data_IF_732003796927
#
_entry.id   IF_732003796927
#
_cell.length_a   1.000
_cell.length_b   1.000
_cell.length_c   1.000
_cell.angle_alpha   90.00
_cell.angle_beta   90.00
_cell.angle_gamma   90.00
#
_symmetry.space_group_name_H-M   'P 1'
#
loop_
_entity.id
_entity.type
_entity.pdbx_description
1 polymer ?
#
# COMPACT_ATOMS: atom_id res chain seq x y z
N UNK A 1 31.80 18.13 -7.12
CA UNK A 1 30.50 18.92 -6.55
C UNK A 1 30.10 18.07 -5.56
N UNK A 2 30.28 17.95 -4.38
CA UNK A 2 29.30 17.68 -3.17
C UNK A 2 27.88 17.72 -3.51
N UNK A 3 27.84 16.24 -3.39
CA UNK A 3 26.25 16.69 -3.35
C UNK A 3 25.51 16.88 -1.94
N UNK A 4 24.84 18.49 -1.82
CA UNK A 4 24.19 18.81 -0.67
C UNK A 4 23.68 17.28 -0.02
N UNK A 5 23.94 17.04 1.28
CA UNK A 5 23.03 15.91 1.87
C UNK A 5 21.70 16.57 2.38
N UNK A 6 20.53 15.83 1.41
CA UNK A 6 19.15 15.89 1.43
C UNK A 6 18.93 16.30 2.70
N UNK A 7 18.32 17.28 2.88
CA UNK A 7 17.47 17.76 4.48
C UNK A 7 16.38 16.61 4.13
N UNK A 8 16.21 15.30 4.40
CA UNK A 8 15.05 14.54 4.79
C UNK A 8 15.44 14.68 6.58
N UNK A 9 14.34 14.52 7.17
CA UNK A 9 14.41 13.99 8.17
C UNK A 9 14.84 12.60 8.57
N UNK A 10 16.20 12.54 9.10
CA UNK A 10 16.31 11.09 9.62
C UNK A 10 15.98 11.06 10.76
N UNK A 11 14.79 9.57 10.86
CA UNK A 11 14.03 9.20 11.62
C UNK A 11 15.25 8.39 12.79
N UNK A 12 15.14 8.52 13.25
CA UNK A 12 16.36 7.59 14.34
C UNK A 12 14.89 6.76 15.63
N UNK A 13 15.23 5.49 15.80
CA UNK A 13 14.85 5.16 16.64
C UNK A 13 14.26 5.64 18.12
N UNK A 14 15.26 6.72 18.07
CA UNK A 14 14.64 7.88 19.70
C UNK A 14 14.38 9.00 19.18
N UNK A 15 13.49 8.80 17.93
CA UNK A 15 12.78 10.38 17.22
C UNK A 15 11.32 10.64 18.91
N UNK A 16 10.91 9.58 19.20
CA UNK A 16 9.83 9.96 20.19
C UNK A 16 10.56 10.03 21.79
N UNK A 17 11.85 10.22 22.32
CA UNK A 17 12.23 10.40 22.97
C UNK A 17 12.80 12.01 22.59
N UNK A 18 12.92 12.27 21.70
CA UNK A 18 13.48 14.06 21.27
C UNK A 18 12.20 14.10 20.66
N UNK A 19 10.70 13.87 20.97
CA UNK A 19 9.77 14.59 19.91
C UNK A 19 9.21 16.10 20.23
N UNK A 20 9.85 16.23 21.23
CA UNK A 20 9.59 17.44 21.59
C UNK A 20 10.66 18.50 20.94
N UNK A 21 11.57 18.36 21.07
CA UNK A 21 12.94 18.90 20.13
C UNK A 21 12.04 18.98 19.01
N UNK A 22 12.00 17.91 18.11
CA UNK A 22 11.65 17.75 16.33
C UNK A 22 10.53 18.38 16.13
N UNK A 23 9.08 18.46 17.28
CA UNK A 23 8.09 19.36 16.92
C UNK A 23 8.67 21.00 16.86
N UNK A 24 9.46 21.32 17.98
CA UNK A 24 10.35 22.79 17.82
C UNK A 24 10.92 23.43 16.79
N UNK A 25 11.82 21.96 16.17
CA UNK A 25 12.95 22.27 14.48
C UNK A 25 11.39 22.50 13.56
N UNK A 26 10.19 21.56 13.43
CA UNK A 26 9.26 22.15 12.46
C UNK A 26 8.52 23.29 12.78
N UNK A 27 8.07 24.09 13.91
CA UNK A 27 7.99 25.22 14.14
C UNK A 27 8.87 26.13 13.73
N UNK A 28 10.35 25.87 13.76
CA UNK A 28 10.94 26.77 13.28
C UNK A 28 11.28 27.06 11.76
N UNK A 29 11.58 25.49 11.15
CA UNK A 29 11.34 25.62 9.88
C UNK A 29 9.87 26.02 9.05
N UNK A 30 8.58 25.94 10.08
CA UNK A 30 6.92 26.56 9.32
C UNK A 30 7.59 28.35 9.11
N UNK A 31 8.36 28.50 10.16
CA UNK A 31 8.55 30.21 10.00
C UNK A 31 9.85 30.83 8.87
N UNK A 32 10.79 29.73 8.91
CA UNK A 32 12.19 29.89 8.11
C UNK A 32 12.00 28.13 7.27
N UNK A 33 12.09 28.44 6.41
CA UNK A 33 11.81 27.40 5.14
C UNK A 33 13.18 26.90 5.15
N UNK A 34 14.48 28.17 5.43
CA UNK A 34 15.75 27.86 4.76
C UNK A 34 16.14 26.91 6.18
N UNK A 35 15.51 26.82 7.05
CA UNK A 35 16.28 25.88 8.50
C UNK A 35 16.42 24.23 8.33
N UNK A 36 18.03 24.40 8.91
CA UNK A 36 18.15 22.65 8.46
C UNK A 36 17.11 21.79 9.65
N UNK A 37 16.61 21.04 9.24
CA UNK A 37 15.97 19.99 9.79
C UNK A 37 17.14 18.92 10.59
N UNK A 38 16.40 18.75 11.74
CA UNK A 38 17.74 17.85 12.69
C UNK A 38 18.75 18.71 12.93
N UNK A 39 19.29 19.80 12.69
CA UNK A 39 20.11 20.48 13.47
C UNK A 39 19.88 20.69 15.12
N UNK A 40 19.06 20.64 16.05
CA UNK A 40 19.30 20.16 17.26
C UNK A 40 19.50 18.66 17.74
N UNK A 41 19.33 17.74 17.05
CA UNK A 41 18.97 16.36 17.08
C UNK A 41 20.15 15.77 16.67
N UNK A 42 20.67 15.92 15.51
CA UNK A 42 22.08 15.57 14.51
C UNK A 42 22.98 15.82 15.43
N UNK A 43 23.80 14.61 15.86
CA UNK A 43 25.43 14.84 16.65
C UNK A 43 24.88 15.17 17.84
N UNK A 44 23.79 14.89 18.62
CA UNK A 44 23.65 15.60 20.31
C UNK A 44 22.95 14.38 20.94
N UNK A 45 22.76 12.91 20.84
CA UNK A 45 22.43 11.74 20.87
C UNK A 45 23.24 11.66 22.10
N UNK A 46 24.18 12.37 22.85
CA UNK A 46 24.93 11.90 24.43
C UNK A 46 23.84 13.34 24.95
N UNK A 47 23.03 14.16 24.69
CA UNK A 47 22.81 15.25 25.48
C UNK A 47 21.84 14.86 25.81
N UNK A 48 21.06 15.33 27.37
CA UNK A 48 19.85 15.33 27.60
C UNK A 48 18.79 16.74 26.85
N UNK A 49 17.56 16.17 26.91
CA UNK A 49 16.74 16.92 26.51
C UNK A 49 17.13 18.57 27.00
N UNK A 50 17.61 18.72 28.48
CA UNK A 50 17.10 20.16 29.20
C UNK A 50 18.26 21.05 28.44
N UNK A 51 19.22 20.42 28.28
CA UNK A 51 20.50 21.09 27.69
C UNK A 51 20.34 21.52 26.36
N UNK A 52 19.34 20.62 25.04
CA UNK A 52 18.72 20.75 23.45
C UNK A 52 18.17 21.61 24.04
N UNK A 53 17.01 21.88 24.82
CA UNK A 53 15.97 23.23 25.01
C UNK A 53 16.68 24.24 25.44
N UNK A 54 17.71 23.90 26.10
CA UNK A 54 18.84 25.59 26.42
C UNK A 54 19.48 26.18 25.06
N UNK A 55 19.96 24.78 24.48
CA UNK A 55 20.27 25.77 23.46
C UNK A 55 19.53 26.23 22.18
N UNK A 56 18.15 25.93 22.07
CA UNK A 56 17.26 26.50 21.43
C UNK A 56 16.35 27.67 22.39
N UNK A 57 16.25 27.53 23.06
CA UNK A 57 15.89 28.97 23.84
C UNK A 57 17.38 29.98 22.81
N UNK A 58 18.36 29.48 23.77
CA UNK A 58 19.39 30.59 22.87
C UNK A 58 19.46 31.31 21.62
N UNK A 59 19.28 30.01 20.64
CA UNK A 59 19.17 30.46 18.96
C UNK A 59 17.21 30.84 18.72
N UNK A 60 16.42 31.02 19.88
CA UNK A 60 15.04 32.10 19.54
C UNK A 60 15.29 33.41 19.87
N UNK A 61 15.96 33.23 20.84
CA UNK A 61 16.35 34.71 21.60
C UNK A 61 17.59 35.51 21.37
N UNK A 62 18.50 34.84 20.13
CA UNK A 62 19.49 35.62 19.12
C UNK A 62 18.34 36.10 18.05
N UNK A 63 17.55 35.07 17.57
CA UNK A 63 16.63 35.60 16.54
C UNK A 63 15.05 36.64 16.49
N UNK A 64 15.22 36.91 17.64
CA UNK A 64 13.99 37.42 18.35
C UNK A 64 12.78 37.11 18.96
N UNK A 65 13.33 35.67 18.59
CA UNK A 65 11.31 35.26 19.19
C UNK A 65 11.55 34.59 21.01
N UNK A 66 9.78 35.28 21.04
CA UNK A 66 9.59 34.73 22.55
C UNK A 66 9.84 33.37 22.54
N UNK A 67 10.85 32.88 23.55
CA UNK A 67 11.36 31.25 23.94
C UNK A 67 10.08 30.77 24.92
N UNK A 68 9.31 31.39 25.68
CA UNK A 68 8.46 30.91 26.43
C UNK A 68 7.52 30.93 25.60
N UNK A 69 6.67 31.65 24.63
CA UNK A 69 5.46 31.26 24.14
C UNK A 69 5.45 30.24 23.01
N UNK A 70 6.61 30.20 22.43
CA UNK A 70 7.37 28.95 21.57
C UNK A 70 6.91 27.92 22.08
N UNK A 71 7.83 27.74 23.51
CA UNK A 71 7.76 26.02 23.84
C UNK A 71 6.24 25.63 24.22
N UNK A 72 5.16 26.65 24.68
CA UNK A 72 4.16 26.79 25.05
C UNK A 72 3.22 25.82 24.14
N UNK A 73 2.97 26.41 22.61
CA UNK A 73 2.83 26.17 21.54
C UNK A 73 3.24 24.97 20.95
N UNK A 74 5.16 24.50 21.26
CA UNK A 74 5.34 22.93 21.38
C UNK A 74 4.62 22.40 21.69
N UNK A 75 4.77 22.03 23.22
CA UNK A 75 3.91 21.32 24.28
C UNK A 75 2.22 21.23 24.07
N UNK A 76 1.79 22.04 23.32
CA UNK A 76 0.18 21.82 23.00
C UNK A 76 0.18 21.19 21.53
N UNK A 77 0.88 21.27 20.70
CA UNK A 77 1.09 20.44 19.43
C UNK A 77 1.47 18.84 19.87
N UNK A 78 2.56 18.62 20.68
CA UNK A 78 2.86 17.85 21.28
C UNK A 78 1.81 16.28 21.83
N UNK A 79 1.06 17.19 22.76
CA UNK A 79 0.18 16.30 23.38
C UNK A 79 -1.12 16.27 22.39
N UNK A 80 -1.67 17.20 21.65
CA UNK A 80 -2.71 17.07 21.00
C UNK A 80 -2.47 15.46 20.14
N UNK A 81 -0.64 15.59 19.51
CA UNK A 81 -0.51 14.55 18.33
C UNK A 81 -0.69 13.19 18.69
N UNK A 82 0.14 12.95 20.51
CA UNK A 82 -0.07 11.94 21.06
C UNK A 82 -0.93 11.33 20.99
N UNK A 83 -1.78 11.81 21.77
CA UNK A 83 -3.16 11.64 22.04
C UNK A 83 -4.22 11.21 20.36
N UNK A 84 -4.07 11.67 19.68
CA UNK A 84 -4.31 11.61 17.99
C UNK A 84 -3.86 10.42 17.56
N UNK A 85 -2.04 10.27 17.55
CA UNK A 85 -1.41 8.97 17.32
C UNK A 85 -1.62 7.85 17.29
N UNK A 86 -1.68 7.87 19.12
CA UNK A 86 -2.76 6.65 19.83
C UNK A 86 -3.63 5.97 19.50
N UNK A 87 -4.63 6.65 19.05
CA UNK A 87 -5.86 6.74 18.18
C UNK A 87 -5.74 6.03 16.93
N UNK A 88 -5.23 6.83 15.82
CA UNK A 88 -4.92 6.45 14.78
C UNK A 88 -4.45 5.50 14.37
N UNK A 89 -2.68 5.42 15.16
CA UNK A 89 -2.03 4.10 14.41
C UNK A 89 -2.48 2.33 15.51
N UNK A 90 -3.31 2.38 16.15
CA UNK A 90 -3.92 1.07 16.70
C UNK A 90 -3.97 -0.12 15.77
N UNK A 91 -4.81 0.51 14.86
CA UNK A 91 -5.17 -0.02 13.69
C UNK A 91 -4.06 0.04 12.43
N UNK A 92 -3.68 -1.22 12.08
CA UNK A 92 -2.74 -1.01 11.64
C UNK A 92 -2.84 -1.24 9.73
N UNK A 93 -3.80 -1.83 9.27
CA UNK A 93 -4.48 -1.27 8.14
C UNK A 93 -4.62 0.10 7.78
N UNK A 94 -5.69 0.39 8.64
CA UNK A 94 -6.16 2.41 9.09
C UNK A 94 -4.77 3.11 8.81
N UNK A 95 -3.93 2.55 9.65
CA UNK A 95 -2.70 3.28 9.51
C UNK A 95 -1.74 3.79 8.65
N UNK A 96 -1.49 2.68 7.36
CA UNK A 96 -1.20 2.87 5.92
C UNK A 96 -2.13 4.12 5.64
N UNK A 97 -3.52 3.51 5.40
CA UNK A 97 -4.31 4.58 4.86
C UNK A 97 -4.21 6.17 5.49
N UNK A 98 -4.14 6.44 6.43
CA UNK A 98 -3.78 7.80 7.12
C UNK A 98 -2.33 8.44 6.44
N UNK A 99 -1.15 7.22 6.63
CA UNK A 99 -0.09 7.71 6.23
C UNK A 99 0.04 7.94 4.48
N UNK A 100 -0.76 7.18 3.47
CA UNK A 100 -0.60 7.76 2.71
C UNK A 100 -1.49 8.57 1.91
N UNK A 101 -2.34 9.53 2.87
CA UNK A 101 -2.95 10.33 3.08
C UNK A 101 -2.26 11.67 3.56
N UNK A 102 -1.61 11.82 4.66
CA UNK A 102 -0.69 12.66 4.34
C UNK A 102 0.52 12.99 4.11
N UNK A 103 1.31 11.66 2.90
CA UNK A 103 2.00 11.63 2.23
C UNK A 103 1.62 12.61 0.56
N UNK A 104 -0.42 12.11 0.37
CA UNK A 104 -0.60 12.79 -0.49
C UNK A 104 -1.13 14.40 -0.19
N UNK A 105 -0.90 14.85 1.26
CA UNK A 105 -1.05 16.42 1.69
C UNK A 105 0.74 16.63 1.33
N UNK A 106 1.43 16.44 1.59
CA UNK A 106 3.22 16.34 1.18
C UNK A 106 3.36 16.68 -0.07
N UNK A 107 2.85 15.93 -0.94
CA UNK A 107 2.70 15.60 -2.18
C UNK A 107 2.48 16.79 -2.77
N UNK A 108 0.76 17.53 -2.67
CA UNK A 108 0.06 18.43 -2.90
C UNK A 108 0.67 19.91 -2.51
N UNK A 109 1.10 19.69 -1.49
CA UNK A 109 1.54 21.02 -1.13
C UNK A 109 3.50 20.84 -1.48
N UNK A 110 3.98 20.31 -1.95
CA UNK A 110 5.12 20.25 -2.58
C UNK A 110 4.93 20.69 -4.07
N UNK A 111 4.15 20.33 -4.61
CA UNK A 111 4.07 20.58 -6.00
C UNK A 111 3.73 22.50 -6.09
N UNK A 112 2.99 23.06 -5.33
CA UNK A 112 2.24 23.97 -5.47
C UNK A 112 3.29 25.15 -4.71
N UNK A 113 4.63 24.66 -4.26
CA UNK A 113 5.94 25.72 -4.36
C UNK A 113 5.86 25.65 -2.55
N UNK A 114 4.88 25.20 -1.81
CA UNK A 114 5.13 25.51 0.08
C UNK A 114 6.06 25.00 0.77
N UNK A 115 6.93 24.10 0.10
CA UNK A 115 8.45 23.79 0.39
C UNK A 115 8.98 24.58 -0.49
N UNK A 116 10.74 24.83 0.27
CA UNK A 116 11.91 25.44 -0.66
C UNK A 116 12.54 24.23 -1.47
N UNK A 117 12.92 24.77 -2.51
CA UNK A 117 13.65 23.27 -3.76
C UNK A 117 14.64 21.98 -2.85
N UNK A 118 15.11 22.70 -1.68
CA UNK A 118 15.85 21.83 -0.88
C UNK A 118 15.18 20.34 -0.47
N UNK A 119 14.53 20.77 -0.37
CA UNK A 119 13.03 19.50 0.13
C UNK A 119 12.99 18.86 -0.83
N UNK A 120 12.88 19.42 -2.39
CA UNK A 120 12.56 18.64 -3.36
C UNK A 120 13.51 17.52 -3.94
N UNK A 121 15.22 17.20 -3.52
CA UNK A 121 15.50 16.42 -4.18
C UNK A 121 15.82 15.06 -4.00
N UNK A 122 14.43 14.40 -3.91
CA UNK A 122 14.41 12.86 -3.66
C UNK A 122 13.43 12.19 -4.53
N UNK A 123 13.76 11.10 -4.89
CA UNK A 123 12.47 10.41 -6.04
C UNK A 123 11.85 9.81 -5.28
N UNK A 124 11.15 9.78 -4.15
CA UNK A 124 10.16 9.40 -3.28
C UNK A 124 9.14 10.32 -2.38
N UNK A 125 9.21 11.47 -3.24
CA UNK A 125 8.91 12.60 -2.42
C UNK A 125 8.04 12.43 -1.03
N UNK A 126 8.78 12.47 -0.04
CA UNK A 126 8.50 11.98 1.62
C UNK A 126 9.65 12.82 1.81
N UNK A 127 8.62 13.30 3.20
CA UNK A 127 9.34 14.75 4.01
C UNK A 127 10.72 13.54 5.35
N UNK A 128 10.33 12.30 5.46
CA UNK A 128 10.70 11.32 5.93
C UNK A 128 11.53 10.32 4.87
N UNK A 129 12.66 10.01 5.66
CA UNK A 129 13.81 8.86 4.56
C UNK A 129 12.67 7.26 4.77
N UNK A 130 12.19 7.03 3.70
CA UNK A 130 11.58 5.08 4.10
C UNK A 130 12.45 4.28 3.42
N UNK A 131 13.50 4.44 2.55
CA UNK A 131 14.02 3.63 2.23
C UNK A 131 15.12 3.02 3.19
N UNK A 132 15.29 3.42 4.52
CA UNK A 132 16.10 2.77 5.59
C UNK A 132 14.72 1.56 5.72
N UNK A 133 13.50 1.38 5.61
CA UNK A 133 12.82 0.24 6.07
C UNK A 133 12.93 -0.88 5.26
N UNK A 134 12.99 -0.74 4.02
CA UNK A 134 13.40 -1.72 2.67
C UNK A 134 12.73 -3.29 3.38
N UNK A 135 11.39 -3.48 3.21
CA UNK A 135 10.92 -4.66 3.37
C UNK A 135 10.08 -4.73 4.86
N UNK A 136 10.37 -3.68 5.44
CA UNK A 136 9.84 -4.08 7.04
C UNK A 136 8.01 -3.32 6.86
N UNK A 137 7.38 -3.73 8.03
CA UNK A 137 6.30 -2.28 8.34
C UNK A 137 7.10 -1.10 8.50
N UNK A 138 6.35 -0.21 8.61
CA UNK A 138 6.56 1.51 8.77
C UNK A 138 6.68 1.17 10.89
N UNK A 139 7.85 1.67 11.45
CA UNK A 139 7.47 1.69 12.68
C UNK A 139 6.70 2.52 13.34
N UNK A 140 6.46 2.68 14.79
CA UNK A 140 5.02 3.51 15.03
C UNK A 140 5.75 4.99 14.77
N UNK A 141 7.11 5.22 15.63
CA UNK A 141 7.50 6.22 15.54
C UNK A 141 7.95 6.94 14.23
N UNK A 142 8.05 5.98 13.07
CA UNK A 142 8.13 6.68 11.57
C UNK A 142 6.77 7.88 11.56
N UNK A 143 5.45 6.89 11.71
CA UNK A 143 4.53 7.56 11.70
C UNK A 143 4.11 8.98 12.61
N UNK A 144 4.03 8.93 13.10
CA UNK A 144 4.33 9.74 14.68
C UNK A 144 5.04 11.41 13.90
N UNK A 145 6.19 10.79 13.36
CA UNK A 145 7.01 12.29 12.91
C UNK A 145 6.24 12.49 11.42
N UNK A 146 5.54 12.36 10.51
CA UNK A 146 5.19 12.13 9.49
C UNK A 146 3.63 13.07 9.85
N UNK A 147 3.05 12.58 11.07
CA UNK A 147 1.78 12.91 11.78
C UNK A 147 2.42 14.44 12.14
N UNK A 148 3.26 14.70 12.88
CA UNK A 148 3.94 15.47 13.65
C UNK A 148 4.28 16.73 12.57
N UNK A 149 5.17 16.15 11.32
CA UNK A 149 5.94 17.25 10.73
C UNK A 149 4.36 17.63 9.54
N UNK A 150 3.49 16.94 9.23
CA UNK A 150 2.43 17.76 8.33
C UNK A 150 1.02 18.55 9.04
N UNK A 151 1.15 18.07 11.06
CA UNK A 151 0.05 18.85 11.43
C UNK A 151 1.03 20.09 11.92
N UNK A 152 2.37 20.11 11.75
CA UNK A 152 3.00 21.10 12.42
C UNK A 152 3.48 22.50 10.92
N UNK A 153 3.90 22.09 10.23
CA UNK A 153 4.09 22.64 9.04
C UNK A 153 3.20 23.07 8.09
N UNK A 154 2.13 22.34 7.96
CA UNK A 154 0.83 22.59 6.59
C UNK A 154 0.01 23.11 7.88
N UNK A 155 -1.28 22.26 8.14
CA UNK A 155 -1.82 22.88 9.07
C UNK A 155 -2.47 21.72 10.32
N UNK A 156 -2.47 21.96 11.46
CA UNK A 156 -3.25 20.82 12.63
C UNK A 156 -4.41 20.26 12.40
N UNK A 157 -5.16 22.10 11.92
CA UNK A 157 -7.16 21.63 12.57
C UNK A 157 -7.60 20.70 11.38
N UNK A 158 -7.35 21.14 10.04
CA UNK A 158 -7.66 20.39 8.77
C UNK A 158 -6.91 19.09 9.01
N UNK A 159 -5.76 18.85 8.91
CA UNK A 159 -4.76 17.21 8.82
C UNK A 159 -6.32 16.59 10.23
N UNK A 160 -6.66 16.93 11.54
CA UNK A 160 -7.05 15.99 12.19
C UNK A 160 -8.62 16.09 11.84
N UNK A 161 -8.98 17.21 11.60
CA UNK A 161 -10.56 17.10 10.99
C UNK A 161 -10.43 15.77 10.30
N UNK A 162 -9.71 15.82 8.83
CA UNK A 162 -9.25 14.95 7.82
C UNK A 162 -9.44 13.51 8.16
N UNK A 163 -8.28 13.44 8.56
CA UNK A 163 -8.03 11.88 9.49
C UNK A 163 -9.35 11.10 10.04
N UNK A 164 -9.79 12.33 11.20
CA UNK A 164 -11.13 11.88 11.97
C UNK A 164 -12.42 11.32 10.79
N UNK A 165 -12.19 12.03 9.79
CA UNK A 165 -13.26 11.88 8.95
C UNK A 165 -12.80 10.23 8.06
N UNK A 166 -11.88 10.17 7.81
CA UNK A 166 -11.41 9.21 7.37
C UNK A 166 -11.58 7.80 8.24
N UNK A 167 -11.51 8.03 9.33
CA UNK A 167 -11.72 7.18 10.47
C UNK A 167 -12.99 6.54 10.40
N UNK A 168 -13.89 7.22 10.41
CA UNK A 168 -15.36 7.05 10.25
C UNK A 168 -15.65 6.39 9.20
N UNK A 169 -14.93 6.96 8.10
CA UNK A 169 -15.65 6.47 6.64
C UNK A 169 -14.66 5.06 6.57
N UNK A 170 -14.01 4.85 7.21
CA UNK A 170 -12.89 3.53 7.24
C UNK A 170 -13.55 2.37 7.70
N UNK A 171 -14.43 2.78 9.24
CA UNK A 171 -15.04 2.10 9.82
C UNK A 171 -16.10 1.65 9.21
N UNK A 172 -16.61 2.43 8.22
CA UNK A 172 -18.15 1.87 7.51
C UNK A 172 -18.28 0.88 6.60
N UNK A 173 -17.01 0.56 5.91
CA UNK A 173 -16.84 -0.18 4.90
C UNK A 173 -15.96 -1.12 5.48
N UNK A 174 -14.98 -1.12 6.42
CA UNK A 174 -14.29 -2.42 6.92
C UNK A 174 -14.19 -3.80 6.96
N UNK A 175 -15.51 -3.94 7.61
CA UNK A 175 -16.45 -4.99 7.22
C UNK A 175 -16.75 -6.04 6.30
N UNK A 176 -16.89 -4.97 5.14
CA UNK A 176 -17.50 -5.62 3.88
C UNK A 176 -16.00 -6.18 3.29
N UNK A 177 -14.76 -5.17 3.57
CA UNK A 177 -13.83 -5.22 3.14
C UNK A 177 -12.62 -5.74 3.68
N UNK A 178 -12.95 -6.41 4.18
CA UNK A 178 -11.78 -7.21 5.37
C UNK A 178 -10.57 -7.98 4.31
N UNK A 179 -11.23 -8.99 3.81
CA UNK A 179 -10.42 -9.67 2.62
C UNK A 179 -10.98 -9.77 1.51
N UNK A 180 -10.47 -8.41 0.53
CA UNK A 180 -11.40 -8.37 -0.41
C UNK A 180 -11.32 -9.28 -1.68
N UNK A 181 -9.31 -9.81 -1.45
CA UNK A 181 -9.27 -10.58 -2.51
C UNK A 181 -8.57 -11.88 -1.97
N UNK A 182 -9.96 -12.65 -1.10
CA UNK A 182 -9.77 -13.88 -0.21
C UNK A 182 -9.65 -14.97 -1.32
N UNK A 183 -10.39 -14.81 -2.85
CA UNK A 183 -10.23 -15.51 -3.57
C UNK A 183 -9.36 -16.16 -4.52
N UNK A 184 -8.10 -15.17 -3.73
CA UNK A 184 -6.64 -15.22 -4.99
C UNK A 184 -5.97 -16.54 -3.74
N UNK A 185 -5.62 -17.08 -4.24
CA UNK A 185 -4.30 -18.34 -3.42
C UNK A 185 -3.18 -17.03 -3.47
N UNK A 186 -2.25 -17.20 -2.46
CA UNK A 186 -1.20 -16.68 -1.91
C UNK A 186 -0.07 -16.95 -2.41
N UNK A 187 -0.04 -17.13 -3.65
CA UNK A 187 1.27 -17.64 -4.44
C UNK A 187 1.57 -16.23 -5.25
N UNK A 188 3.01 -16.14 -6.06
CA UNK A 188 3.86 -15.62 -6.43
C UNK A 188 2.97 -15.22 -7.88
N UNK A 189 2.57 -16.20 -8.06
CA UNK A 189 1.76 -16.11 -9.84
C UNK A 189 0.26 -15.37 -9.37
N UNK A 190 -0.04 -15.43 -8.57
CA UNK A 190 -1.63 -14.48 -7.97
C UNK A 190 -1.49 -13.59 -7.67
N UNK A 191 0.08 -12.97 -7.00
CA UNK A 191 0.38 -11.40 -6.53
C UNK A 191 0.80 -10.74 -7.71
N UNK A 192 1.63 -11.14 -8.71
CA UNK A 192 1.71 -10.35 -10.17
C UNK A 192 0.89 -10.50 -10.99
N UNK A 193 -0.53 -11.35 -11.04
CA UNK A 193 -1.79 -11.37 -11.69
C UNK A 193 -2.61 -9.97 -10.86
N UNK A 194 -2.47 -9.94 -10.05
CA UNK A 194 -3.36 -8.76 -9.49
C UNK A 194 -2.86 -7.35 -9.30
N UNK A 195 -1.56 -7.29 -9.64
CA UNK A 195 -0.44 -6.08 -9.41
C UNK A 195 -0.64 -5.86 -10.85
N UNK A 196 -1.12 -6.78 -11.93
CA UNK A 196 -0.72 -6.09 -13.51
C UNK A 196 -2.05 -5.72 -13.51
N UNK A 197 -2.83 -6.30 -13.08
CA UNK A 197 -4.05 -5.97 -13.17
C UNK A 197 -4.69 -4.42 -12.93
N UNK A 198 -4.12 -4.14 -11.45
CA UNK A 198 -4.05 -3.27 -10.16
C UNK A 198 -3.65 -1.64 -11.55
N UNK A 199 -2.43 -2.15 -12.02
CA UNK A 199 -2.23 -1.16 -12.83
C UNK A 199 -2.55 -0.77 -14.33
N UNK A 200 -3.13 -2.03 -14.33
CA UNK A 200 -3.90 -1.65 -15.92
C UNK A 200 -4.67 -0.40 -15.80
N UNK A 201 -4.29 0.59 -17.09
CA UNK A 201 -4.54 2.12 -17.36
C UNK A 201 -6.03 2.69 -17.04
N UNK A 202 -6.85 1.53 -17.65
CA UNK A 202 -8.08 1.27 -17.06
C UNK A 202 -8.69 1.66 -16.22
N UNK A 203 -8.20 0.74 -15.19
CA UNK A 203 -8.25 0.60 -13.34
C UNK A 203 -7.69 1.63 -12.59
N UNK A 204 -6.02 1.50 -12.76
CA UNK A 204 -5.50 2.62 -12.05
C UNK A 204 -5.42 2.79 -10.70
N UNK A 205 -5.87 1.04 -10.14
CA UNK A 205 -5.74 1.26 -8.36
C UNK A 205 -4.13 1.68 -7.83
N UNK A 206 -3.25 0.46 -8.47
CA UNK A 206 -1.86 0.83 -8.34
C UNK A 206 -1.76 1.90 -8.00
N UNK A 207 -0.52 2.40 -6.96
CA UNK A 207 -0.23 3.51 -6.91
C UNK A 207 1.18 3.61 -6.51
N UNK A 208 2.46 3.90 -7.14
CA UNK A 208 3.63 3.70 -7.03
C UNK A 208 4.37 4.76 -5.90
N UNK A 209 3.46 5.51 -5.73
CA UNK A 209 3.80 6.06 -4.21
C UNK A 209 3.39 5.92 -3.25
N UNK A 210 2.30 4.43 -3.37
CA UNK A 210 1.78 4.50 -2.17
C UNK A 210 3.25 4.03 -0.53
N UNK A 211 2.69 4.14 0.23
CA UNK A 211 4.12 3.73 1.37
C UNK A 211 4.59 2.18 1.27
N UNK A 212 3.60 1.41 1.28
CA UNK A 212 3.72 -0.06 0.98
C UNK A 212 4.37 -0.33 -0.07
N UNK A 213 4.60 0.44 -1.21
CA UNK A 213 5.46 0.57 -1.97
C UNK A 213 6.97 0.63 -2.37
N UNK A 214 6.48 2.16 -1.63
CA UNK A 214 7.82 3.24 -2.03
C UNK A 214 8.81 2.11 -1.12
N UNK A 215 8.47 1.49 0.08
CA UNK A 215 9.26 0.88 1.06
C UNK A 215 9.66 -0.70 0.71
N UNK A 216 8.82 -1.57 -0.22
CA UNK A 216 8.95 -2.51 -0.75
C UNK A 216 8.90 -3.35 -0.30
N UNK A 217 7.70 -3.47 0.46
CA UNK A 217 7.07 -4.42 1.90
C UNK A 217 6.23 -5.33 0.84
N UNK A 218 6.19 -6.28 1.96
CA UNK A 218 4.98 -8.05 1.40
C UNK A 218 3.99 -7.12 0.02
N UNK A 219 4.01 -8.01 -1.34
CA UNK A 219 3.20 -7.54 -2.58
C UNK A 219 1.87 -7.83 -1.89
N UNK A 220 1.41 -8.38 -0.87
CA UNK A 220 0.15 -8.37 -0.45
C UNK A 220 -0.05 -7.22 0.38
N UNK A 221 0.26 -6.81 1.03
CA UNK A 221 0.52 -5.48 1.76
C UNK A 221 0.30 -4.31 1.00
N UNK A 222 1.39 -4.57 0.20
CA UNK A 222 0.91 -3.02 -1.16
C UNK A 222 0.07 -3.53 -2.13
N UNK A 223 -0.61 -4.57 -2.14
CA UNK A 223 -1.69 -4.53 -2.73
C UNK A 223 -2.92 -4.06 -2.12
N UNK A 224 -3.35 -4.61 -0.91
CA UNK A 224 -4.42 -4.12 0.67
C UNK A 224 -4.44 -2.47 0.45
N UNK A 225 -3.46 -2.03 0.68
CA UNK A 225 -3.04 -0.51 1.08
C UNK A 225 -3.49 -0.07 -0.17
N UNK A 226 -3.08 -0.37 -1.32
CA UNK A 226 -3.43 0.43 -2.65
C UNK A 226 -4.93 0.66 -2.50
N UNK A 227 -5.44 -0.93 -2.63
CA UNK A 227 -7.25 -1.09 -2.28
C UNK A 227 -7.77 -0.42 -1.64
N UNK A 228 -6.83 -0.43 -0.29
CA UNK A 228 -7.73 0.71 0.82
C UNK A 228 -7.86 2.09 0.27
N UNK A 229 -6.52 2.29 -0.23
CA UNK A 229 -6.80 4.28 -0.75
C UNK A 229 -7.80 4.56 -1.40
N UNK A 230 -7.67 2.95 -2.87
CA UNK A 230 -8.59 3.41 -3.87
C UNK A 230 -10.20 3.22 -3.20
N UNK A 231 -10.85 2.27 -2.22
CA UNK A 231 -11.35 2.18 -1.47
C UNK A 231 -12.10 3.65 -0.64
N UNK A 232 -11.23 3.93 -0.24
CA UNK A 232 -11.27 5.25 0.75
C UNK A 232 -11.91 6.85 -0.69
N UNK A 233 -11.26 6.82 -1.35
CA UNK A 233 -11.70 7.62 -2.71
C UNK A 233 -12.78 7.34 -3.23
N UNK A 234 -13.42 6.34 -3.30
CA UNK A 234 -14.44 5.95 -3.86
C UNK A 234 -15.57 6.28 -3.41
N UNK A 235 -15.46 5.72 -2.10
CA UNK A 235 -16.76 6.13 -0.44
C UNK A 235 -16.80 7.61 -0.85
N UNK A 236 -15.81 8.40 -0.54
CA UNK A 236 -15.40 9.41 -0.48
C UNK A 236 -16.44 10.37 -1.33
N UNK A 237 -16.17 9.73 -2.81
CA UNK A 237 -16.43 10.74 -4.17
C UNK A 237 -17.97 9.90 -4.33
N UNK A 238 -18.80 8.87 -3.52
CA UNK A 238 -19.87 8.85 -3.82
C UNK A 238 -20.02 7.27 -4.78
N UNK A 239 -18.84 6.82 -5.23
CA UNK A 239 -18.45 5.85 -6.30
C UNK A 239 -18.49 4.38 -5.67
N UNK A 240 -19.38 3.78 -4.77
CA UNK A 240 -18.75 2.52 -4.32
C UNK A 240 -18.83 1.58 -4.83
N UNK A 241 -20.36 1.76 -5.75
CA UNK A 241 -20.52 0.53 -7.42
C UNK A 241 -19.19 0.16 -7.82
N UNK A 242 -18.34 1.34 -8.00
CA UNK A 242 -16.78 0.79 -9.10
C UNK A 242 -16.21 0.19 -8.01
N UNK A 243 -16.10 -0.19 -7.07
CA UNK A 243 -15.60 -0.93 -6.04
C UNK A 243 -16.18 -2.00 -6.54
N UNK A 244 -17.21 -2.55 -6.17
CA UNK A 244 -18.35 -3.53 -6.03
C UNK A 244 -17.59 -4.22 -7.75
N UNK A 245 -17.51 -3.42 -8.77
CA UNK A 245 -17.10 -3.48 -9.85
C UNK A 245 -15.90 -4.04 -10.52
N UNK A 246 -15.41 -3.37 -9.70
CA UNK A 246 -14.24 -3.91 -10.09
C UNK A 246 -13.71 -5.37 -9.61
N UNK A 247 -14.40 -5.47 -8.07
CA UNK A 247 -14.12 -6.90 -7.45
C UNK A 247 -14.74 -8.20 -8.08
N UNK A 248 -15.72 -7.81 -8.67
CA UNK A 248 -16.67 -8.62 -9.11
C UNK A 248 -16.03 -8.80 -10.82
N UNK A 249 -15.05 -7.99 -11.81
CA UNK A 249 -14.86 -7.68 -12.99
C UNK A 249 -13.42 -8.83 -12.37
N UNK A 250 -13.08 -8.85 -11.71
CA UNK A 250 -11.62 -9.13 -10.95
C UNK A 250 -11.59 -11.04 -11.04
N UNK A 251 -13.20 -11.09 -9.91
CA UNK A 251 -13.36 -12.18 -9.99
C UNK A 251 -13.65 -13.03 -11.16
N UNK A 252 -14.52 -12.58 -12.13
CA UNK A 252 -14.64 -13.10 -13.33
C UNK A 252 -13.20 -13.64 -14.09
N UNK A 253 -12.48 -12.52 -14.50
CA UNK A 253 -11.32 -12.62 -15.08
C UNK A 253 -10.46 -13.68 -14.66
N UNK A 254 -9.99 -13.78 -13.31
CA UNK A 254 -9.41 -14.76 -12.28
C UNK A 254 -9.81 -15.94 -12.20
N UNK A 255 -11.19 -16.42 -12.44
CA UNK A 255 -12.10 -17.56 -12.59
C UNK A 255 -11.96 -18.04 -14.62
N UNK A 256 -11.81 -17.39 -14.89
CA UNK A 256 -11.74 -17.37 -16.29
C UNK A 256 -9.57 -18.02 -16.80
N UNK A 257 -9.28 -17.09 -16.04
CA UNK A 257 -7.64 -17.18 -16.23
C UNK A 257 -7.44 -18.76 -15.50
N UNK A 258 -8.00 -18.99 -14.40
CA UNK A 258 -8.51 -20.79 -13.81
C UNK A 258 -8.38 -21.40 -14.88
N UNK A 259 -9.74 -21.09 -15.30
CA UNK A 259 -10.21 -22.59 -16.47
C UNK A 259 -9.28 -22.52 -17.64
N UNK A 260 -8.68 -21.61 -18.28
CA UNK A 260 -7.82 -21.57 -19.33
C UNK A 260 -6.51 -22.15 -19.01
N UNK A 261 -5.86 -21.52 -18.15
CA UNK A 261 -4.71 -22.94 -17.08
C UNK A 261 -5.21 -24.13 -17.16
N UNK A 262 -5.93 -24.50 -16.98
CA UNK A 262 -6.43 -25.87 -16.87
C UNK A 262 -6.83 -26.54 -17.52
N UNK A 263 -6.91 -26.15 -18.56
CA UNK A 263 -7.18 -26.32 -20.01
C UNK A 263 -6.27 -26.09 -20.65
N UNK A 264 -4.94 -25.81 -20.57
CA UNK A 264 -3.86 -25.65 -21.34
C UNK A 264 -3.56 -26.74 -22.06
N UNK A 265 -3.44 -26.77 -23.39
CA UNK A 265 -3.06 -28.23 -23.99
C UNK A 265 -4.50 -29.74 -24.17
N UNK A 266 -5.35 -28.84 -23.73
CA UNK A 266 -6.49 -29.42 -23.95
C UNK A 266 -7.38 -29.29 -25.11
N UNK A 267 -8.09 -29.74 -25.77
CA UNK A 267 -9.06 -29.35 -27.04
C UNK A 267 -10.29 -29.86 -26.44
N UNK A 268 -11.86 -29.10 -27.30
CA UNK A 268 -12.71 -29.32 -26.82
C UNK A 268 -13.13 -30.25 -27.27
N UNK A 269 -13.66 -31.33 -26.67
CA UNK A 269 -14.42 -32.65 -27.57
C UNK A 269 -16.12 -31.94 -27.70
N UNK A 270 -16.30 -30.85 -28.77
CA UNK A 270 -17.55 -30.83 -28.83
C UNK A 270 -17.97 -31.56 -29.60
N UNK A 271 -19.17 -32.87 -28.44
CA UNK A 271 -19.68 -34.44 -29.68
C UNK A 271 -21.04 -33.82 -29.17
N UNK A 272 -21.73 -34.77 -29.92
CA UNK A 272 -23.09 -35.12 -29.65
C UNK A 272 -23.36 -36.79 -29.50
N UNK A 273 -23.73 -36.84 -28.30
CA UNK A 273 -24.23 -38.20 -27.54
C UNK A 273 -25.46 -38.80 -27.41
N UNK A 274 -25.90 -39.65 -26.98
CA UNK A 274 -27.18 -39.95 -27.00
C UNK A 274 -27.86 -39.58 -25.20
N UNK A 275 -28.71 -39.31 -24.64
CA UNK A 275 -29.17 -38.93 -23.44
C UNK A 275 -29.05 -40.05 -22.44
N UNK A 276 -29.23 -40.92 -22.69
CA UNK A 276 -28.93 -42.05 -21.88
C UNK A 276 -27.73 -42.27 -22.09
N UNK A 277 -26.42 -42.38 -22.86
CA UNK A 277 -25.32 -42.11 -22.70
C UNK A 277 -24.83 -41.38 -21.65
N UNK A 278 -24.86 -40.17 -21.86
CA UNK A 278 -25.03 -38.83 -21.41
C UNK A 278 -25.05 -39.28 -19.77
N UNK A 279 -26.41 -39.97 -19.59
CA UNK A 279 -26.71 -40.04 -18.23
C UNK A 279 -25.69 -41.17 -17.43
N UNK A 280 -25.06 -42.06 -18.45
CA UNK A 280 -24.49 -43.04 -17.59
C UNK A 280 -22.88 -42.89 -17.92
N UNK A 281 -22.46 -42.35 -18.80
CA UNK A 281 -21.18 -41.05 -17.98
C UNK A 281 -21.12 -40.13 -17.02
N UNK A 282 -22.31 -39.59 -16.36
CA UNK A 282 -22.48 -39.09 -15.36
C UNK A 282 -22.62 -39.60 -14.29
N UNK A 283 -23.04 -40.86 -14.28
CA UNK A 283 -22.90 -41.97 -12.86
C UNK A 283 -21.38 -42.26 -13.13
N UNK A 284 -20.56 -43.00 -13.85
CA UNK A 284 -19.91 -43.19 -13.75
C UNK A 284 -18.40 -42.11 -13.13
N UNK A 285 -18.86 -41.00 -13.55
CA UNK A 285 -18.03 -39.70 -13.22
C UNK A 285 -17.91 -39.40 -11.84
N UNK A 286 -19.21 -39.37 -11.53
CA UNK A 286 -19.56 -39.83 -9.97
C UNK A 286 -19.29 -40.41 -9.25
N UNK A 287 -19.55 -41.61 -9.50
CA UNK A 287 -18.81 -42.69 -9.03
C UNK A 287 -17.24 -42.76 -8.56
N UNK A 288 -16.27 -42.23 -9.27
CA UNK A 288 -14.96 -41.69 -9.79
C UNK A 288 -14.34 -40.54 -8.66
N UNK A 289 -15.17 -39.67 -8.18
CA UNK A 289 -14.91 -38.32 -8.69
C UNK A 289 -13.91 -37.31 -9.38
N UNK A 290 -14.57 -37.89 -10.57
CA UNK A 290 -13.58 -37.61 -11.99
C UNK A 290 -14.75 -36.37 -12.73
N UNK A 291 -14.26 -35.95 -13.36
CA UNK A 291 -15.17 -35.16 -14.38
C UNK A 291 -15.26 -35.86 -15.60
N UNK A 292 -16.22 -35.43 -16.56
CA UNK A 292 -16.69 -36.71 -18.10
C UNK A 292 -15.54 -36.61 -18.71
N UNK A 293 -14.76 -35.51 -18.54
CA UNK A 293 -13.49 -35.39 -20.16
C UNK A 293 -12.76 -36.80 -19.33
N UNK A 294 -12.31 -36.83 -17.88
CA UNK A 294 -11.09 -37.30 -17.47
C UNK A 294 -11.62 -39.08 -17.39
N UNK A 295 -13.24 -39.00 -17.52
CA UNK A 295 -13.50 -40.33 -17.72
C UNK A 295 -13.27 -40.83 -18.92
N UNK A 296 -13.83 -40.10 -20.13
CA UNK A 296 -13.32 -40.32 -21.42
C UNK A 296 -11.73 -40.48 -21.75
N UNK A 297 -10.81 -39.65 -21.46
CA UNK A 297 -9.90 -39.87 -21.16
C UNK A 297 -9.10 -41.29 -20.80
N UNK A 298 -9.44 -41.54 -19.23
CA UNK A 298 -9.25 -43.00 -18.96
C UNK A 298 -9.40 -44.18 -19.67
N UNK A 299 -10.50 -44.02 -20.40
CA UNK A 299 -11.26 -45.29 -21.06
C UNK A 299 -10.51 -45.42 -22.69
N UNK A 300 -10.01 -44.19 -22.99
CA UNK A 300 -8.93 -44.43 -24.47
C UNK A 300 -7.82 -44.95 -24.02
N UNK A 301 -7.54 -44.75 -22.91
CA UNK A 301 -6.15 -45.24 -22.25
C UNK A 301 -6.45 -46.84 -21.99
N UNK A 302 -7.16 -47.25 -22.33
CA UNK A 302 -7.08 -48.47 -22.35
C UNK A 302 -7.55 -49.51 -23.05
N UNK A 303 -7.98 -48.78 -24.43
CA UNK A 303 -7.59 -49.29 -25.87
C UNK A 303 -6.67 -49.72 -26.55
N UNK A 304 -6.26 -50.60 -26.83
CA UNK A 304 -5.01 -50.96 -28.10
C UNK A 304 -5.92 -50.46 -29.09
N UNK A 305 -4.84 -48.93 -29.52
CA UNK A 305 -4.96 -48.87 -30.92
C UNK A 305 -4.03 -49.32 -31.83
N UNK A 306 -4.38 -49.62 -33.42
CA UNK A 306 -3.12 -50.17 -33.69
C UNK A 306 -2.06 -48.83 -34.13
N UNK A 307 -0.57 -49.61 -33.94
CA UNK A 307 0.31 -48.58 -34.20
C UNK A 307 0.44 -47.58 -35.46
N UNK A 308 0.14 -47.76 -36.65
CA UNK A 308 0.79 -47.44 -37.77
C UNK A 308 -0.46 -46.22 -38.19
N UNK A 309 -1.85 -45.97 -37.47
CA UNK A 309 -2.26 -44.84 -37.41
C UNK A 309 -1.97 -44.15 -36.73
N UNK A 310 -1.69 -44.10 -35.72
CA UNK A 310 -1.51 -43.31 -34.42
C UNK A 310 -0.39 -42.03 -34.23
N UNK A 311 0.88 -42.57 -34.85
CA UNK A 311 2.12 -42.18 -34.74
C UNK A 311 1.97 -40.96 -36.34
N UNK A 312 1.12 -40.96 -37.31
CA UNK A 312 0.95 -40.18 -38.41
C UNK A 312 0.14 -39.52 -37.75
N UNK A 313 -1.04 -39.29 -37.07
CA UNK A 313 -2.03 -38.46 -36.69
C UNK A 313 -1.12 -38.15 -35.47
N UNK A 314 -0.84 -38.31 -34.52
CA UNK A 314 -0.12 -37.65 -33.46
C UNK A 314 1.04 -36.70 -34.06
N UNK A 315 2.31 -37.27 -35.22
CA UNK A 315 3.10 -36.33 -35.90
C UNK A 315 2.05 -34.98 -36.58
N UNK A 316 1.28 -35.57 -37.57
CA UNK A 316 0.19 -34.06 -37.93
C UNK A 316 -0.22 -33.35 -36.78
N UNK A 317 -1.01 -33.87 -35.35
CA UNK A 317 -1.53 -32.83 -34.79
C UNK A 317 -0.34 -32.26 -34.23
N UNK A 318 1.14 -32.36 -33.95
CA UNK A 318 2.20 -31.50 -33.68
C UNK A 318 3.03 -30.29 -34.59
N UNK A 319 2.36 -30.71 -35.62
CA UNK A 319 2.86 -30.31 -36.92
C UNK A 319 2.07 -28.65 -37.23
N UNK A 320 0.74 -28.65 -36.68
CA UNK A 320 -1.14 -27.29 -36.19
C UNK A 320 -0.58 -26.55 -35.37
N UNK A 321 0.49 -27.36 -33.85
CA UNK A 321 0.32 -25.97 -33.18
C UNK A 321 1.45 -25.49 -33.16
#
# INVERSE_FOLDING_TARGET
>A
MKMEESMKIQINDNYLKYRKIYIGEYLIYKSNKAFPLGFFTKNQFEKNDSEIIFLMKEFLEKSGINSEGFFDEVNLLLLRNLVNGESFFKDKRFSFLVINYLMKIYNYNLKNGAFPPSIIATENFSPIDLYSLNGEDMPFHYMIALLDFITVVIDYKKTITDVNEMKKTYLSYYQEYQNPFSFLPKSIGSLEWIVSRMKDRKINIWRDNDVNVLIKNDGWKCVLSCFDFFLFLCVTDSKVSDVKLFLLRTRKAWSQKKFRDGVKGKEVLNTYISKESKLKLKKIAKHHNKNINEIIEAMIDQIDLPEEPLEKLILEAKKEN
#
